data_IF_144893185562
#
_entry.id   IF_144893185562
#
_cell.length_a   1.000
_cell.length_b   1.000
_cell.length_c   1.000
_cell.angle_alpha   90.00
_cell.angle_beta   90.00
_cell.angle_gamma   90.00
#
_symmetry.space_group_name_H-M   'P 1'
#
loop_
_entity.id
_entity.type
_entity.pdbx_description
1 polymer ?
#
# COMPACT_ATOMS: atom_id res chain seq x y z
N UNK A 1 26.22 1.17 6.93
CA UNK A 1 24.73 0.40 6.83
C UNK A 1 24.99 0.52 5.03
N UNK A 2 24.47 -0.57 4.30
CA UNK A 2 24.54 -0.29 3.10
C UNK A 2 22.49 0.50 2.05
N UNK A 3 23.08 1.93 1.77
CA UNK A 3 21.86 2.56 1.50
C UNK A 3 21.19 1.58 0.01
N UNK A 4 19.57 1.07 0.62
CA UNK A 4 18.54 0.41 -0.09
C UNK A 4 17.47 1.04 -0.35
N UNK A 5 17.46 1.68 -1.53
CA UNK A 5 15.92 2.52 -2.02
C UNK A 5 15.12 1.75 -3.19
N UNK A 6 13.92 2.36 -3.32
CA UNK A 6 13.26 1.28 -3.91
C UNK A 6 12.27 2.43 -4.71
N UNK A 7 11.65 2.14 -5.81
CA UNK A 7 10.44 2.28 -6.82
C UNK A 7 9.78 1.36 -6.82
N UNK A 8 8.54 1.75 -6.45
CA UNK A 8 7.25 1.09 -6.24
C UNK A 8 5.44 1.74 -7.04
N UNK A 9 5.76 1.01 -8.24
CA UNK A 9 4.83 1.84 -9.15
C UNK A 9 3.42 0.72 -8.82
N UNK A 10 2.24 1.85 -9.06
CA UNK A 10 0.88 0.80 -9.35
C UNK A 10 0.99 0.60 -10.90
N UNK A 11 0.49 -0.39 -11.33
CA UNK A 11 0.57 -0.64 -12.84
C UNK A 11 -0.92 -0.82 -13.22
N UNK A 12 -1.77 1.20 -12.86
CA UNK A 12 -2.87 1.28 -13.03
C UNK A 12 -2.91 2.47 -14.07
N UNK A 13 -2.26 2.52 -14.65
CA UNK A 13 -1.72 3.52 -16.16
C UNK A 13 -0.37 3.03 -16.52
N UNK A 14 -0.12 4.21 -17.43
CA UNK A 14 1.25 3.91 -17.96
C UNK A 14 2.30 5.15 -16.85
N UNK A 15 3.34 4.90 -17.20
CA UNK A 15 4.74 5.49 -16.48
C UNK A 15 4.47 6.94 -16.75
N UNK A 16 4.35 7.95 -15.73
CA UNK A 16 4.03 9.36 -16.44
C UNK A 16 5.34 10.16 -15.25
N UNK A 17 5.52 11.40 -15.88
CA UNK A 17 6.47 11.59 -15.31
C UNK A 17 7.04 12.12 -14.39
N UNK A 18 5.86 12.30 -13.13
CA UNK A 18 6.17 12.00 -11.82
C UNK A 18 6.18 10.91 -11.00
N UNK A 19 6.36 9.55 -11.92
CA UNK A 19 6.52 8.46 -11.70
C UNK A 19 8.15 8.58 -12.33
N UNK A 20 8.21 8.67 -13.01
CA UNK A 20 9.80 8.73 -13.71
C UNK A 20 10.42 9.59 -12.94
N UNK A 21 10.40 10.60 -12.36
CA UNK A 21 11.23 11.79 -11.36
C UNK A 21 11.96 10.75 -10.04
N UNK A 22 10.53 10.24 -9.68
CA UNK A 22 10.54 9.32 -8.22
C UNK A 22 11.35 8.32 -8.39
N UNK A 23 11.46 7.45 -9.49
CA UNK A 23 11.90 6.75 -9.69
C UNK A 23 13.75 6.94 -9.91
N UNK A 24 14.07 8.43 -10.60
CA UNK A 24 15.17 8.87 -11.00
C UNK A 24 16.19 9.33 -9.79
N UNK A 25 15.18 9.99 -8.79
CA UNK A 25 15.90 10.16 -7.03
C UNK A 25 16.16 8.92 -6.46
N UNK A 26 15.67 8.27 -6.52
CA UNK A 26 15.70 6.86 -5.78
C UNK A 26 16.96 5.88 -6.16
N UNK A 27 17.06 6.16 -7.74
CA UNK A 27 17.84 5.58 -8.90
C UNK A 27 19.37 6.41 -7.84
N UNK A 28 19.46 7.33 -8.25
CA UNK A 28 20.96 8.61 -8.09
C UNK A 28 20.99 8.22 -6.79
N UNK A 29 20.02 8.23 -5.77
CA UNK A 29 20.71 8.19 -4.30
C UNK A 29 21.15 6.69 -4.05
N UNK A 30 20.46 5.77 -4.56
CA UNK A 30 21.15 4.19 -4.27
C UNK A 30 22.67 4.42 -5.28
N UNK A 31 23.09 4.98 -6.18
CA UNK A 31 24.10 5.12 -7.43
C UNK A 31 24.77 5.79 -6.52
N UNK A 32 24.45 7.18 -6.03
CA UNK A 32 25.72 7.63 -5.38
C UNK A 32 26.26 7.01 -4.04
N UNK A 33 25.11 6.86 -3.25
CA UNK A 33 26.14 5.76 -2.13
C UNK A 33 26.44 4.48 -2.26
N UNK A 34 26.94 3.92 -3.77
CA UNK A 34 27.36 2.20 -4.39
C UNK A 34 26.08 1.20 -3.66
N UNK A 35 24.62 2.13 -3.08
CA UNK A 35 23.82 1.20 -2.56
C UNK A 35 23.18 0.40 -3.38
N UNK A 36 21.96 -0.02 -3.31
CA UNK A 36 21.09 -0.78 -3.72
C UNK A 36 19.38 -0.09 -4.21
N UNK A 37 19.09 -0.32 -5.64
CA UNK A 37 18.19 0.17 -5.80
C UNK A 37 16.75 -1.35 -6.68
N UNK A 38 15.89 -1.50 -5.84
CA UNK A 38 15.12 -2.55 -6.02
C UNK A 38 13.32 -1.22 -6.76
N UNK A 39 13.39 -3.00 -7.55
CA UNK A 39 11.44 -2.38 -8.26
C UNK A 39 10.71 -3.67 -7.57
N UNK A 40 9.68 -2.55 -7.45
CA UNK A 40 8.58 -3.64 -6.21
C UNK A 40 7.15 -2.96 -7.33
N UNK A 41 6.68 -4.24 -8.30
CA UNK A 41 5.00 -4.18 -8.57
C UNK A 41 3.80 -3.78 -7.57
N UNK A 42 3.37 -2.63 -7.62
CA UNK A 42 2.06 -2.95 -6.39
C UNK A 42 0.62 -3.18 -7.37
N UNK A 43 0.53 -4.21 -7.73
CA UNK A 43 -0.31 -4.94 -8.22
C UNK A 43 -1.67 -5.77 -7.87
N UNK A 44 -1.84 -4.68 -6.05
CA UNK A 44 -2.89 -5.65 -5.27
C UNK A 44 -4.47 -4.95 -6.21
N UNK A 45 -4.30 -4.59 -6.87
CA UNK A 45 -5.61 -4.19 -7.28
C UNK A 45 -5.69 -5.01 -8.81
N UNK A 46 -6.34 -5.89 -8.92
CA UNK A 46 -6.10 -6.66 -9.97
C UNK A 46 -7.43 -6.51 -10.72
N UNK A 47 -7.96 -5.83 -10.64
CA UNK A 47 -8.71 -5.00 -11.80
C UNK A 47 -8.42 -4.42 -12.86
N UNK A 48 -7.75 -3.33 -12.18
CA UNK A 48 -7.02 -2.30 -12.71
C UNK A 48 -5.73 -2.56 -13.21
N UNK A 49 -4.51 -3.77 -12.85
CA UNK A 49 -3.50 -3.75 -12.93
C UNK A 49 -3.40 -4.91 -14.15
N UNK A 50 -2.57 -4.26 -15.05
CA UNK A 50 -2.59 -5.36 -16.25
C UNK A 50 -1.34 -4.94 -16.60
N UNK A 51 -0.58 -6.64 -17.54
CA UNK A 51 0.67 -7.07 -17.80
C UNK A 51 0.98 -5.89 -18.76
N UNK A 52 -0.20 -5.45 -19.60
CA UNK A 52 0.31 -4.31 -20.87
C UNK A 52 0.87 -2.75 -20.21
N UNK A 53 0.42 -2.70 -18.69
CA UNK A 53 0.79 -1.54 -17.86
C UNK A 53 2.14 -1.84 -17.12
N UNK A 54 1.97 -3.33 -16.73
CA UNK A 54 3.59 -3.24 -15.76
C UNK A 54 4.93 -3.75 -16.72
N UNK A 55 4.15 -4.00 -18.24
CA UNK A 55 5.55 -3.69 -19.22
C UNK A 55 6.07 -2.36 -19.61
N UNK A 56 4.85 -1.54 -19.75
CA UNK A 56 5.02 -0.31 -20.27
C UNK A 56 6.14 0.96 -19.11
N UNK A 57 6.16 0.19 -17.73
CA UNK A 57 6.48 0.59 -16.76
C UNK A 57 8.15 0.06 -16.75
N UNK A 58 8.17 -0.74 -16.79
CA UNK A 58 9.87 -1.76 -16.88
C UNK A 58 10.29 -1.20 -18.44
N UNK A 59 9.64 -0.66 -19.58
CA UNK A 59 10.59 -0.55 -20.66
C UNK A 59 10.87 1.50 -20.70
N UNK A 60 9.65 1.67 -19.95
CA UNK A 60 9.92 3.23 -19.66
C UNK A 60 10.95 3.31 -18.47
N UNK A 61 11.14 2.34 -17.82
CA UNK A 61 12.41 2.23 -16.52
C UNK A 61 13.51 1.92 -17.19
N UNK A 62 13.57 1.06 -18.51
CA UNK A 62 14.91 0.89 -19.47
C UNK A 62 15.43 1.82 -20.09
N UNK A 63 14.17 2.46 -20.72
CA UNK A 63 14.47 3.63 -22.20
C UNK A 63 14.99 4.64 -21.36
N UNK A 64 15.06 4.94 -20.15
CA UNK A 64 15.10 6.12 -18.76
C UNK A 64 17.08 5.43 -18.36
N UNK A 65 17.29 4.34 -18.39
CA UNK A 65 18.31 3.83 -18.23
C UNK A 65 18.63 3.41 -16.87
N UNK A 66 17.25 3.61 -15.77
CA UNK A 66 16.81 3.18 -14.64
C UNK A 66 16.95 1.82 -14.30
N UNK A 67 18.35 1.48 -14.60
CA UNK A 67 18.63 -0.22 -14.14
C UNK A 67 18.07 -0.33 -12.48
N UNK A 68 17.58 -1.60 -12.43
CA UNK A 68 17.43 -1.83 -10.64
C UNK A 68 18.15 -3.14 -10.40
N UNK A 69 18.74 -3.73 -8.98
CA UNK A 69 19.37 -4.66 -8.99
C UNK A 69 18.24 -6.25 -8.33
N UNK A 70 18.84 -6.95 -9.09
CA UNK A 70 17.89 -8.01 -8.59
C UNK A 70 17.16 -8.34 -8.91
N UNK A 71 15.30 -9.28 -8.54
CA UNK A 71 14.79 -9.92 -9.12
C UNK A 71 13.25 -8.62 -8.82
N UNK A 72 12.02 -8.56 -9.68
CA UNK A 72 11.34 -7.41 -9.79
C UNK A 72 10.32 -8.42 -8.83
N UNK A 73 9.76 -7.46 -7.37
CA UNK A 73 9.09 -8.00 -6.38
C UNK A 73 7.93 -7.77 -7.22
N UNK A 74 6.85 -8.56 -7.34
CA UNK A 74 4.84 -8.87 -7.53
C UNK A 74 5.04 -8.45 -5.87
N UNK A 75 3.99 -7.40 -5.64
CA UNK A 75 3.32 -7.19 -4.11
C UNK A 75 2.14 -8.27 -4.54
N UNK A 76 1.29 -8.71 -4.78
CA UNK A 76 0.56 -9.77 -5.58
C UNK A 76 0.82 -10.97 -4.94
N UNK A 77 1.59 -11.58 -5.44
CA UNK A 77 2.32 -12.74 -5.05
C UNK A 77 3.47 -13.17 -3.63
N UNK A 78 2.83 -11.82 -2.68
CA UNK A 78 3.11 -11.74 -1.78
C UNK A 78 1.97 -12.05 -0.61
N UNK A 79 0.97 -12.49 -1.54
CA UNK A 79 -0.81 -11.65 -0.13
C UNK A 79 -0.89 -12.77 0.24
N UNK A 80 -0.41 -14.43 0.44
CA UNK A 80 -0.19 -15.48 1.40
C UNK A 80 0.72 -14.55 2.69
N UNK A 81 1.97 -14.19 2.30
CA UNK A 81 2.82 -13.41 3.84
C UNK A 81 1.85 -12.31 4.49
N UNK A 82 1.19 -11.14 3.79
CA UNK A 82 0.27 -10.11 4.06
C UNK A 82 -0.27 -10.67 4.57
N UNK A 83 -1.29 -12.13 4.40
CA UNK A 83 -2.52 -12.44 5.17
C UNK A 83 -2.12 -12.81 6.68
N UNK A 84 -1.07 -13.91 6.61
CA UNK A 84 -0.52 -14.24 8.01
C UNK A 84 0.33 -13.32 9.03
N UNK A 85 0.73 -12.61 8.55
CA UNK A 85 1.32 -11.19 8.86
C UNK A 85 0.02 -10.25 9.53
N UNK A 86 -1.09 -10.08 8.54
CA UNK A 86 -2.26 -9.46 9.15
C UNK A 86 -3.15 -10.45 10.56
N UNK A 87 -3.28 -12.10 10.23
CA UNK A 87 -3.22 -12.53 11.46
C UNK A 87 -2.36 -12.63 12.72
N UNK A 88 -1.34 -12.89 13.05
CA UNK A 88 -0.36 -12.41 13.68
C UNK A 88 -0.62 -10.47 14.47
N UNK A 89 -1.06 -10.09 13.50
CA UNK A 89 -1.30 -8.82 14.34
C UNK A 89 -2.73 -8.62 14.82
N UNK A 90 -3.60 -9.34 13.93
CA UNK A 90 -4.99 -9.48 14.79
C UNK A 90 -4.44 -9.96 16.12
N UNK A 91 -4.02 -11.12 16.18
CA UNK A 91 -3.50 -11.96 17.43
C UNK A 91 -2.61 -11.09 18.43
N UNK A 92 -1.75 -10.29 18.10
CA UNK A 92 -1.34 -9.14 18.95
C UNK A 92 -1.98 -8.12 20.19
N UNK A 93 -3.50 -8.28 19.19
CA UNK A 93 -4.24 -6.74 19.33
C UNK A 93 -3.92 -5.85 18.85
N UNK A 94 -2.92 -6.06 17.55
CA UNK A 94 -2.57 -4.76 17.15
C UNK A 94 -3.52 -4.24 15.53
N UNK A 95 -4.42 -5.56 15.58
CA UNK A 95 -5.18 -5.36 14.16
C UNK A 95 -6.83 -5.28 14.98
N UNK A 96 -7.88 -5.11 13.99
CA UNK A 96 -8.91 -5.72 14.75
C UNK A 96 -9.83 -6.25 13.48
N UNK A 97 -10.89 -6.70 13.16
CA UNK A 97 -11.90 -7.10 12.34
C UNK A 97 -13.08 -6.25 12.41
N UNK A 98 -13.12 -5.47 10.70
CA UNK A 98 -14.05 -4.53 10.56
C UNK A 98 -14.98 -5.38 9.74
N UNK A 99 -16.57 -5.11 10.23
CA UNK A 99 -17.45 -5.79 9.71
C UNK A 99 -18.21 -4.74 8.87
N UNK A 100 -17.97 -3.55 8.22
CA UNK A 100 -18.62 -2.47 7.76
C UNK A 100 -18.57 -2.99 5.86
N UNK A 101 -19.76 -2.66 5.57
CA UNK A 101 -20.16 -3.15 4.29
C UNK A 101 -19.66 -1.88 3.49
N UNK A 102 -19.52 -1.97 1.87
CA UNK A 102 -19.23 -1.23 0.93
C UNK A 102 -19.65 -0.10 1.07
N UNK A 103 -20.96 -0.15 1.33
CA UNK A 103 -22.52 0.74 1.18
C UNK A 103 -21.78 1.48 2.32
N UNK A 104 -21.65 0.95 3.46
CA UNK A 104 -21.54 1.73 5.09
C UNK A 104 -20.33 2.38 4.53
N UNK A 105 -18.95 2.17 4.08
CA UNK A 105 -18.02 3.01 3.74
C UNK A 105 -18.28 4.19 3.11
N UNK A 106 -18.96 3.99 1.81
CA UNK A 106 -19.49 5.18 0.86
C UNK A 106 -20.25 5.75 1.91
N UNK A 107 -21.57 5.83 2.42
CA UNK A 107 -21.80 7.16 2.95
C UNK A 107 -21.22 7.65 3.86
N UNK A 108 -20.40 7.07 5.01
CA UNK A 108 -19.11 7.52 5.65
C UNK A 108 -18.31 8.45 4.72
N UNK A 109 -17.70 8.16 3.46
CA UNK A 109 -17.04 9.29 2.42
C UNK A 109 -18.13 10.23 2.28
N UNK A 110 -19.56 10.05 1.84
CA UNK A 110 -20.29 11.38 1.45
C UNK A 110 -20.72 12.21 2.77
N UNK A 111 -20.47 11.71 3.84
CA UNK A 111 -20.71 12.58 5.12
C UNK A 111 -19.25 13.14 5.12
N UNK A 112 -18.49 12.47 5.43
CA UNK A 112 -17.01 13.63 5.83
C UNK A 112 -16.81 14.30 4.46
N UNK A 113 -17.28 14.39 3.27
CA UNK A 113 -16.64 15.10 2.01
C UNK A 113 -18.29 16.09 2.07
N UNK A 114 -19.08 15.90 2.60
CA UNK A 114 -20.18 17.11 2.68
C UNK A 114 -20.10 17.92 3.89
N UNK A 115 -19.44 17.57 5.04
CA UNK A 115 -18.92 17.95 5.99
C UNK A 115 -17.29 19.16 5.90
N UNK A 116 -16.54 18.91 4.79
CA UNK A 116 -15.53 19.29 4.36
C UNK A 116 -14.32 18.74 5.40
N UNK A 117 -14.57 17.46 6.24
CA UNK A 117 -13.46 16.64 6.85
C UNK A 117 -13.06 15.88 6.03
N UNK A 118 -11.23 15.40 6.35
CA UNK A 118 -11.11 14.56 5.60
C UNK A 118 -11.25 12.88 5.89
N UNK A 119 -11.40 12.47 4.61
CA UNK A 119 -12.78 10.85 4.33
C UNK A 119 -11.55 9.88 5.30
N UNK A 120 -12.31 9.88 6.85
CA UNK A 120 -11.26 8.81 7.73
C UNK A 120 -12.09 7.90 8.11
N UNK A 121 -11.81 6.75 8.27
CA UNK A 121 -12.96 5.87 8.68
C UNK A 121 -13.32 5.99 10.03
N UNK A 122 -14.09 5.58 10.71
CA UNK A 122 -14.55 6.28 12.12
C UNK A 122 -14.13 5.29 13.10
N UNK A 123 -13.85 4.44 12.75
CA UNK A 123 -12.94 3.15 14.21
C UNK A 123 -14.79 2.07 14.56
N UNK A 124 -15.49 2.48 14.25
CA UNK A 124 -16.76 1.83 14.89
C UNK A 124 -16.53 0.37 15.32
N UNK A 125 -15.81 0.06 14.58
CA UNK A 125 -15.43 -1.73 14.38
C UNK A 125 -14.15 -1.33 15.83
N UNK A 126 -13.15 -0.76 15.60
CA UNK A 126 -11.90 -1.06 16.43
C UNK A 126 -12.37 -1.87 18.29
N UNK A 127 -13.16 -1.44 18.84
CA UNK A 127 -13.37 -2.14 19.68
C UNK A 127 -14.56 -3.19 20.19
N UNK A 128 -15.34 -2.85 19.10
CA UNK A 128 -16.70 -3.51 19.27
C UNK A 128 -16.47 -4.92 19.08
N UNK A 129 -17.47 -6.11 19.81
CA UNK A 129 -17.42 -6.93 19.98
C UNK A 129 -17.58 -7.72 18.72
N UNK A 130 -16.48 -8.77 18.04
CA UNK A 130 -17.33 -9.28 16.73
C UNK A 130 -18.27 -10.45 16.94
N UNK A 131 -18.84 -10.62 18.01
CA UNK A 131 -20.40 -11.54 17.83
C UNK A 131 -21.44 -10.34 17.69
N UNK A 132 -21.12 -9.30 17.22
CA UNK A 132 -22.10 -8.19 17.02
C UNK A 132 -22.12 -8.17 15.43
N UNK A 133 -21.60 -8.85 14.36
CA UNK A 133 -21.31 -9.10 12.99
C UNK A 133 -22.48 -9.41 12.72
N UNK A 134 -22.74 -8.89 11.61
CA UNK A 134 -23.94 -8.82 10.77
C UNK A 134 -23.81 -10.26 10.19
N UNK A 135 -24.67 -11.34 10.40
CA UNK A 135 -24.82 -12.51 9.05
C UNK A 135 -24.22 -12.21 7.90
N UNK A 136 -22.97 -13.08 7.72
CA UNK A 136 -22.70 -13.35 6.17
C UNK A 136 -21.70 -12.29 5.77
N UNK A 137 -21.81 -11.39 6.58
CA UNK A 137 -20.27 -10.33 6.57
C UNK A 137 -19.18 -10.77 6.26
N UNK A 138 -18.08 -10.93 5.49
CA UNK A 138 -17.17 -11.04 6.03
C UNK A 138 -15.96 -9.79 6.13
N UNK A 139 -15.20 -10.04 7.35
CA UNK A 139 -14.56 -9.11 7.72
C UNK A 139 -13.27 -8.90 6.85
N UNK A 140 -12.87 -7.39 7.11
CA UNK A 140 -11.34 -7.16 6.85
C UNK A 140 -10.66 -6.80 7.74
N UNK A 141 -9.43 -6.99 7.67
CA UNK A 141 -8.04 -7.08 9.20
C UNK A 141 -8.24 -5.29 8.75
N UNK A 142 -8.17 -4.75 9.73
CA UNK A 142 -7.49 -3.01 10.02
C UNK A 142 -6.93 -2.91 11.09
N UNK A 143 -5.42 -2.20 10.70
CA UNK A 143 -4.72 -2.02 11.34
C UNK A 143 -4.95 -1.03 13.25
N UNK A 144 -4.68 -1.35 13.98
CA UNK A 144 -5.22 -0.56 15.12
C UNK A 144 -4.30 0.75 15.35
N UNK A 145 -4.12 1.60 14.19
CA UNK A 145 -3.31 2.92 14.45
C UNK A 145 -3.50 3.61 15.29
N UNK A 146 -2.69 4.26 16.22
CA UNK A 146 -2.46 5.29 17.35
C UNK A 146 -3.98 6.44 17.10
N UNK A 147 -4.45 6.74 17.96
CA UNK A 147 -5.88 7.99 17.79
C UNK A 147 -5.96 9.05 18.61
N UNK A 148 -4.58 9.16 18.96
CA UNK A 148 -3.58 10.50 19.35
C UNK A 148 -2.45 10.79 19.01
N UNK A 149 -1.67 11.71 19.27
CA UNK A 149 -0.18 12.06 19.44
C UNK A 149 0.18 11.85 17.57
N UNK A 150 1.66 11.64 17.46
CA UNK A 150 1.91 11.89 16.44
C UNK A 150 2.96 10.21 16.00
N UNK A 151 3.13 9.70 14.95
CA UNK A 151 4.02 8.42 14.41
C UNK A 151 5.24 9.39 14.01
N UNK A 152 6.38 9.22 14.46
CA UNK A 152 7.73 9.88 14.22
C UNK A 152 8.10 9.05 13.49
N UNK A 153 8.64 9.12 12.12
CA UNK A 153 9.27 8.44 11.16
C UNK A 153 11.12 8.60 11.14
N UNK A 154 12.13 8.14 11.85
CA UNK A 154 13.20 8.99 11.10
C UNK A 154 13.94 8.03 9.85
N UNK A 155 14.08 9.22 8.87
CA UNK A 155 14.46 8.47 7.20
C UNK A 155 15.98 8.90 7.79
N UNK A 156 16.75 8.07 7.59
CA UNK A 156 18.11 7.73 7.56
C UNK A 156 19.03 8.67 6.17
#
# INVERSE_FOLDING_TARGET
MTVVTRFAPSPTGFLHIGGARTALFNWLYARHHKGIFHLRIEDTDRVRSTDAAIEAIIDGLKWLGLGWDGEITYQFARAPRHAEVALQMLEAGKAYRCYCSPEELDEMRKAAQAAGKPMKYDGRWRDRDPKDAPAGVKPVIRLKAPQVGETIVVDG
#
